data_IF_223146673266
#
_entry.id   IF_223146673266
#
_cell.length_a   1.000
_cell.length_b   1.000
_cell.length_c   1.000
_cell.angle_alpha   90.00
_cell.angle_beta   90.00
_cell.angle_gamma   90.00
#
_symmetry.space_group_name_H-M   'P 1'
#
loop_
_entity.id
_entity.type
_entity.pdbx_description
1 polymer ?
#
# COMPACT_ATOMS: atom_id res chain seq x y z
N UNK A 1 -8.93 -21.22 -9.62
CA UNK A 1 -9.93 -20.14 -9.29
C UNK A 1 -9.97 -19.73 -10.94
N UNK A 2 -11.39 -19.46 -11.16
CA UNK A 2 -12.20 -19.70 -12.47
C UNK A 2 -11.65 -18.12 -13.16
N UNK A 3 -11.53 -18.35 -14.12
CA UNK A 3 -11.55 -17.01 -15.12
C UNK A 3 -12.42 -15.99 -15.55
N UNK A 4 -12.87 -15.97 -14.57
CA UNK A 4 -14.37 -14.79 -14.49
C UNK A 4 -14.33 -14.08 -13.67
N UNK A 5 -13.30 -13.16 -13.09
CA UNK A 5 -13.35 -12.26 -12.21
C UNK A 5 -13.51 -10.72 -13.31
N UNK A 6 -14.75 -11.38 -13.31
CA UNK A 6 -15.41 -9.14 -13.93
C UNK A 6 -14.65 -8.52 -13.19
N UNK A 7 -13.47 -7.55 -14.17
CA UNK A 7 -12.68 -6.74 -13.96
C UNK A 7 -12.82 -6.02 -12.92
N UNK A 8 -12.58 -5.66 -11.85
CA UNK A 8 -12.74 -5.20 -10.46
C UNK A 8 -12.49 -3.88 -10.59
N UNK A 9 -13.61 -3.07 -11.19
CA UNK A 9 -13.22 -1.23 -11.38
C UNK A 9 -12.55 -1.02 -10.25
N UNK A 10 -11.50 -0.07 -10.37
CA UNK A 10 -10.80 0.05 -8.63
C UNK A 10 -10.71 1.87 -8.86
N UNK A 11 -10.42 2.46 -10.10
CA UNK A 11 -10.32 3.87 -10.25
C UNK A 11 -11.49 4.63 -9.03
N UNK A 12 -10.98 5.12 -8.89
CA UNK A 12 -11.45 6.49 -7.10
C UNK A 12 -12.16 5.63 -6.44
N UNK A 13 -11.93 4.18 -6.34
CA UNK A 13 -12.72 3.50 -4.73
C UNK A 13 -11.75 4.08 -3.90
N UNK A 14 -12.37 4.30 -2.58
CA UNK A 14 -11.55 5.02 -1.25
C UNK A 14 -11.78 3.83 -0.67
N UNK A 15 -10.04 3.69 0.19
CA UNK A 15 -10.23 2.67 1.19
C UNK A 15 -9.44 3.20 2.48
N UNK A 16 -9.43 2.31 3.58
CA UNK A 16 -9.03 2.90 4.97
C UNK A 16 -8.03 2.12 5.80
N UNK A 17 -7.15 2.53 6.41
CA UNK A 17 -6.42 1.61 7.28
C UNK A 17 -6.50 1.95 8.78
N UNK A 18 -6.90 1.34 9.70
CA UNK A 18 -6.66 1.89 11.38
C UNK A 18 -5.44 1.33 11.66
N UNK A 19 -4.88 2.00 12.29
CA UNK A 19 -3.39 2.33 12.47
C UNK A 19 -3.11 2.60 14.35
N UNK A 20 -2.70 1.25 14.56
CA UNK A 20 -2.23 1.30 16.34
C UNK A 20 -0.97 1.56 16.73
N UNK A 21 -0.52 2.65 17.33
CA UNK A 21 0.53 2.60 18.03
C UNK A 21 0.31 2.04 19.14
N UNK A 22 1.45 1.48 20.14
CA UNK A 22 1.65 1.47 21.36
C UNK A 22 0.81 1.61 22.34
N UNK A 23 0.17 1.50 22.88
CA UNK A 23 -0.83 1.87 24.20
C UNK A 23 -1.37 3.42 23.79
N UNK A 24 -1.95 3.78 22.17
CA UNK A 24 -2.57 4.57 22.06
C UNK A 24 -3.84 4.27 21.00
N UNK A 25 -4.79 4.89 21.29
CA UNK A 25 -6.10 5.00 20.01
C UNK A 25 -5.63 5.03 18.42
N UNK A 26 -6.32 4.02 18.02
CA UNK A 26 -5.95 3.80 16.61
C UNK A 26 -6.47 4.77 15.37
N UNK A 27 -5.30 5.11 14.52
CA UNK A 27 -5.48 6.43 13.79
C UNK A 27 -5.97 5.68 12.52
N UNK A 28 -6.96 6.71 11.74
CA UNK A 28 -7.50 6.18 10.40
C UNK A 28 -6.83 7.13 8.82
N UNK A 29 -5.76 6.02 8.14
CA UNK A 29 -5.61 6.82 6.85
C UNK A 29 -6.95 6.60 5.71
N UNK A 30 -7.10 7.56 4.88
CA UNK A 30 -7.61 7.17 3.50
C UNK A 30 -6.96 7.16 2.49
N UNK A 31 -7.09 5.72 1.47
CA UNK A 31 -6.20 5.97 -0.13
C UNK A 31 -7.37 5.78 -0.99
N UNK A 32 -7.22 6.52 -1.80
CA UNK A 32 -8.16 6.59 -3.08
C UNK A 32 -6.97 5.73 -4.21
N UNK A 33 -7.86 5.26 -4.56
CA UNK A 33 -6.98 4.46 -5.90
C UNK A 33 -7.05 5.18 -7.39
N UNK A 34 -5.97 5.04 -8.46
CA UNK A 34 -5.95 5.89 -9.21
C UNK A 34 -5.70 4.95 -10.25
N UNK A 35 -6.96 4.72 -11.36
CA UNK A 35 -7.11 4.10 -12.62
C UNK A 35 -7.44 2.54 -12.25
N UNK A 36 -7.37 1.51 -13.36
CA UNK A 36 -7.76 0.02 -12.95
C UNK A 36 -6.37 -0.68 -13.17
N UNK A 37 -5.41 -0.51 -12.12
CA UNK A 37 -4.14 -1.49 -12.29
C UNK A 37 -3.95 -2.94 -11.76
N UNK A 38 -3.25 -3.68 -12.16
CA UNK A 38 -3.44 -4.52 -11.19
C UNK A 38 -3.39 -4.69 -9.85
N UNK A 39 -2.22 -3.52 -9.83
CA UNK A 39 -1.82 -3.18 -8.58
C UNK A 39 -2.62 -2.88 -7.40
N UNK A 40 -3.94 -2.16 -8.27
CA UNK A 40 -4.66 -1.77 -7.36
C UNK A 40 -5.88 -2.45 -7.19
N UNK A 41 -5.93 -3.76 -7.77
CA UNK A 41 -7.10 -4.19 -7.68
C UNK A 41 -6.26 -5.31 -6.45
N UNK A 42 -5.19 -5.68 -6.54
CA UNK A 42 -4.37 -6.61 -5.58
C UNK A 42 -4.71 -6.18 -4.27
N UNK A 43 -3.97 -4.39 -3.89
CA UNK A 43 -4.51 -3.86 -3.07
C UNK A 43 -6.02 -3.93 -2.36
N UNK A 44 -6.86 -3.42 -3.32
CA UNK A 44 -8.06 -4.37 -3.16
C UNK A 44 -8.32 -5.89 -1.86
N UNK A 45 -7.80 -6.88 -2.82
CA UNK A 45 -8.06 -7.85 -2.33
C UNK A 45 -7.18 -8.22 -0.85
N UNK A 46 -6.31 -7.30 -0.55
CA UNK A 46 -5.56 -7.41 0.56
C UNK A 46 -6.39 -6.44 1.80
N UNK A 47 -6.74 -5.23 0.92
CA UNK A 47 -7.33 -4.36 2.24
C UNK A 47 -9.07 -5.02 2.62
N UNK A 48 -9.06 -6.03 1.70
CA UNK A 48 -10.96 -6.54 2.30
C UNK A 48 -10.79 -7.70 2.88
N UNK A 49 -9.45 -8.07 2.94
CA UNK A 49 -9.35 -9.77 3.37
C UNK A 49 -10.12 -11.12 2.28
N UNK A 50 -10.56 -10.23 1.29
CA UNK A 50 -11.39 -11.76 0.61
C UNK A 50 -11.13 -13.00 0.36
N UNK A 51 -9.66 -12.57 0.11
CA UNK A 51 -8.90 -13.71 -0.56
C UNK A 51 -7.91 -14.36 0.72
N UNK A 52 -8.59 -13.97 2.13
CA UNK A 52 -8.26 -15.20 3.15
C UNK A 52 -7.04 -14.24 3.80
N UNK A 53 -6.47 -13.50 2.73
CA UNK A 53 -5.31 -12.99 3.16
C UNK A 53 -5.59 -11.56 3.54
N UNK A 54 -5.13 -10.62 4.39
CA UNK A 54 -5.17 -8.83 4.71
C UNK A 54 -4.03 -8.33 5.45
N UNK A 55 -4.02 -6.57 5.34
CA UNK A 55 -2.98 -5.90 5.83
C UNK A 55 -3.88 -5.69 7.26
N UNK A 56 -4.95 -6.81 7.61
CA UNK A 56 -5.04 -6.08 8.94
C UNK A 56 -4.11 -7.44 9.93
N UNK A 57 -3.63 -6.84 10.69
CA UNK A 57 -2.40 -7.27 11.78
C UNK A 57 -1.14 -7.05 11.19
N UNK A 58 -0.80 -6.79 10.43
CA UNK A 58 0.68 -6.32 9.49
C UNK A 58 1.46 -5.20 10.54
N UNK A 59 2.77 -5.44 10.49
CA UNK A 59 3.00 -4.21 11.13
C UNK A 59 3.94 -3.31 10.14
N UNK A 60 4.63 -2.05 10.09
CA UNK A 60 5.19 -1.40 9.29
C UNK A 60 6.46 -1.42 9.61
N UNK A 61 7.55 -1.42 8.42
CA UNK A 61 8.57 -1.41 7.74
C UNK A 61 9.15 -0.21 7.32
N UNK A 62 9.49 0.70 8.25
CA UNK A 62 10.26 1.78 7.74
C UNK A 62 12.09 1.28 7.17
N UNK A 63 12.57 2.44 6.47
CA UNK A 63 14.01 2.44 5.71
C UNK A 63 14.50 4.27 6.77
N UNK A 64 15.27 3.79 7.61
CA UNK A 64 15.19 5.13 8.12
C UNK A 64 16.55 5.85 6.88
N UNK A 65 17.42 5.10 6.29
CA UNK A 65 18.32 6.35 5.36
C UNK A 65 17.45 6.39 4.02
N UNK A 66 16.06 5.83 4.21
CA UNK A 66 15.43 5.92 2.83
C UNK A 66 14.05 6.71 3.38
N UNK A 67 14.39 7.99 4.22
CA UNK A 67 13.09 8.45 4.96
C UNK A 67 12.16 9.73 4.73
N UNK A 68 11.85 8.91 3.46
CA UNK A 68 10.91 9.24 2.54
C UNK A 68 10.07 8.25 1.29
N UNK A 69 10.38 7.11 1.91
CA UNK A 69 9.04 6.06 1.57
C UNK A 69 9.15 5.16 2.70
N UNK A 70 8.00 4.88 2.73
CA UNK A 70 7.09 3.76 3.69
C UNK A 70 6.58 2.63 3.51
N UNK A 71 7.03 0.94 3.80
CA UNK A 71 6.70 -0.31 3.35
C UNK A 71 5.65 -0.55 4.34
N UNK A 72 4.85 -0.89 3.82
CA UNK A 72 3.30 -2.14 4.17
C UNK A 72 3.94 -3.67 3.60
N UNK A 73 4.50 -4.07 4.87
CA UNK A 73 4.99 -5.75 4.47
C UNK A 73 4.23 -6.58 5.48
N UNK A 74 3.45 -7.67 5.10
CA UNK A 74 3.33 -8.58 5.53
C UNK A 74 4.14 -9.50 6.35
N UNK A 75 4.59 -8.82 7.95
CA UNK A 75 5.78 -9.51 7.95
C UNK A 75 5.33 -10.71 9.20
N UNK A 76 5.48 -11.63 8.47
CA UNK A 76 5.44 -13.47 8.99
C UNK A 76 6.79 -14.13 8.80
N UNK A 77 7.73 -13.31 7.69
CA UNK A 77 9.01 -14.14 7.56
C UNK A 77 8.63 -15.07 6.15
N UNK A 78 7.57 -15.23 5.64
CA UNK A 78 7.22 -15.89 4.24
C UNK A 78 6.85 -14.55 3.75
N UNK A 79 7.62 -14.64 2.28
CA UNK A 79 7.03 -13.69 0.94
C UNK A 79 6.39 -13.12 0.97
N UNK A 80 5.60 -11.89 1.03
CA UNK A 80 4.60 -11.57 0.49
C UNK A 80 4.02 -12.34 -0.89
N UNK A 81 3.09 -13.38 -0.99
CA UNK A 81 2.80 -13.81 -1.93
C UNK A 81 1.72 -12.88 -2.66
N UNK A 82 2.02 -12.86 -3.78
CA UNK A 82 0.72 -11.67 -4.93
C UNK A 82 -0.24 -12.78 -5.01
N UNK A 83 -1.50 -11.80 -4.73
CA UNK A 83 -2.82 -12.61 -4.89
C UNK A 83 -3.30 -13.02 -6.40
N UNK A 84 -2.80 -11.84 -7.04
CA UNK A 84 -3.31 -11.45 -8.33
C UNK A 84 -1.78 -12.39 -9.34
N UNK A 85 -1.89 -13.35 -10.38
CA UNK A 85 -1.01 -13.44 -10.80
C UNK A 85 -0.74 -12.61 -11.95
N UNK A 86 0.57 -12.32 -12.72
CA UNK A 86 1.04 -11.45 -13.64
C UNK A 86 0.32 -10.09 -13.20
N UNK A 87 0.83 -9.43 -12.05
CA UNK A 87 0.36 -8.33 -11.65
C UNK A 87 1.17 -7.24 -12.51
N UNK A 88 1.40 -6.96 -13.59
CA UNK A 88 1.60 -6.08 -14.76
C UNK A 88 2.46 -4.93 -13.96
N UNK A 89 4.22 -4.21 -13.97
CA UNK A 89 4.45 -3.62 -13.40
C UNK A 89 3.89 -2.62 -14.88
N UNK A 90 3.59 -2.66 -15.66
CA UNK A 90 3.91 -1.70 -17.13
C UNK A 90 2.47 -1.23 -17.59
N UNK A 91 1.07 -1.13 -16.43
CA UNK A 91 -0.11 -0.88 -17.24
C UNK A 91 -0.57 0.30 -16.34
N UNK A 92 0.55 1.12 -15.72
CA UNK A 92 0.45 2.29 -15.17
C UNK A 92 0.80 3.56 -15.92
N UNK A 93 0.14 4.93 -16.05
CA UNK A 93 0.57 6.27 -16.15
C UNK A 93 2.02 6.98 -15.24
N UNK A 94 3.37 7.14 -16.15
CA UNK A 94 3.96 8.03 -15.40
C UNK A 94 3.72 8.93 -14.37
N UNK A 95 3.59 9.28 -13.38
CA UNK A 95 3.00 10.19 -12.24
C UNK A 95 4.45 10.77 -11.77
N UNK A 96 4.35 12.16 -11.64
CA UNK A 96 5.65 12.96 -10.97
C UNK A 96 5.36 12.70 -9.35
N UNK A 97 6.31 12.30 -8.59
CA UNK A 97 6.58 11.98 -7.15
C UNK A 97 6.03 13.03 -6.64
N UNK A 98 5.25 12.82 -5.62
CA UNK A 98 4.31 13.86 -4.56
C UNK A 98 3.64 12.77 -3.42
N UNK A 99 4.03 13.61 -2.28
CA UNK A 99 3.60 13.08 -0.95
C UNK A 99 2.22 12.61 -1.05
N UNK A 100 1.77 11.08 -0.18
CA UNK A 100 1.06 10.30 -0.24
C UNK A 100 0.83 9.75 -1.58
N UNK A 101 1.53 9.44 -2.58
CA UNK A 101 1.10 8.18 -3.85
C UNK A 101 1.52 7.15 -2.87
N UNK A 102 0.68 6.21 -3.50
CA UNK A 102 1.10 4.87 -3.29
C UNK A 102 1.53 4.00 -4.62
N UNK A 103 2.82 3.51 -4.20
CA UNK A 103 3.02 2.83 -5.53
C UNK A 103 3.80 1.51 -4.93
N UNK A 104 4.29 0.77 -6.21
CA UNK A 104 5.13 -0.56 -5.88
C UNK A 104 6.24 -0.82 -4.92
N UNK A 105 6.26 -1.59 -4.07
CA UNK A 105 8.22 -1.60 -3.71
C UNK A 105 8.92 -2.10 -4.56
N UNK A 106 9.71 -1.76 -4.67
CA UNK A 106 10.72 -2.23 -5.04
C UNK A 106 11.42 -3.62 -4.54
N UNK A 107 11.94 -4.24 -5.69
CA UNK A 107 12.48 -6.11 -4.81
C UNK A 107 14.36 -5.07 -4.45
N UNK A 108 14.63 -5.54 -3.40
CA UNK A 108 15.82 -5.79 -3.22
C UNK A 108 16.92 -6.67 -3.72
N UNK A 109 16.42 -7.43 -4.72
CA UNK A 109 17.14 -8.63 -5.80
C UNK A 109 17.29 -8.25 -7.31
N UNK A 110 16.61 -6.66 -6.98
CA UNK A 110 16.33 -6.77 -8.97
C UNK A 110 15.15 -6.97 -9.60
N UNK A 111 14.91 -8.19 -9.10
CA UNK A 111 13.37 -9.13 -9.36
C UNK A 111 12.07 -7.79 -9.66
N UNK A 112 12.06 -7.25 -10.80
CA UNK A 112 10.84 -6.66 -10.58
C UNK A 112 9.32 -7.28 -9.90
N UNK A 113 9.37 -8.48 -9.95
CA UNK A 113 8.05 -9.32 -9.31
C UNK A 113 8.01 -9.94 -8.27
N UNK A 114 9.22 -9.66 -7.59
CA UNK A 114 9.37 -10.20 -6.51
C UNK A 114 8.98 -9.52 -4.98
N UNK A 115 8.03 -8.70 -5.32
CA UNK A 115 7.84 -7.56 -4.07
C UNK A 115 6.33 -6.99 -4.43
N UNK A 116 5.44 -7.59 -5.66
CA UNK A 116 4.13 -7.89 -5.94
C UNK A 116 2.96 -7.24 -4.99
N UNK A 117 3.33 -8.00 -3.46
CA UNK A 117 2.45 -7.68 -2.39
C UNK A 117 2.91 -6.23 -1.83
N UNK A 118 3.81 -6.24 -2.16
CA UNK A 118 4.40 -4.75 -1.17
C UNK A 118 4.07 -3.42 -1.85
N UNK A 119 3.89 -3.01 -1.13
CA UNK A 119 3.65 -1.30 -1.72
C UNK A 119 3.99 -0.73 -0.63
N UNK A 120 4.72 0.78 -0.83
CA UNK A 120 4.80 1.89 -0.15
C UNK A 120 4.45 2.84 -0.55
N UNK A 121 4.70 4.63 0.45
CA UNK A 121 3.84 5.42 0.30
C UNK A 121 5.02 7.03 0.30
N UNK A 122 4.83 7.61 -0.34
CA UNK A 122 6.12 8.61 -0.54
C UNK A 122 5.16 9.85 0.40
N UNK A 123 6.62 10.05 1.09
CA UNK A 123 5.92 10.65 2.40
C UNK A 123 6.57 12.35 1.97
N UNK A 124 7.46 12.64 0.81
CA UNK A 124 7.43 14.19 0.73
C UNK A 124 7.00 14.22 -0.92
N UNK A 125 7.66 15.28 -1.67
CA UNK A 125 7.33 15.94 -2.87
C UNK A 125 8.77 15.61 -3.55
N UNK A 126 9.24 14.47 -4.55
CA UNK A 126 10.47 14.98 -5.47
C UNK A 126 10.29 15.69 -7.31
N UNK A 127 10.29 16.98 -7.22
CA UNK A 127 10.00 17.45 -7.85
C UNK A 127 10.68 17.02 -9.43
N UNK A 128 10.57 16.30 -10.83
CA UNK A 128 11.07 15.85 -11.63
C UNK A 128 11.77 14.64 -11.41
N UNK A 129 11.01 13.99 -10.24
CA UNK A 129 11.01 12.15 -10.53
C UNK A 129 9.68 11.65 -10.91
N UNK A 130 9.58 10.35 -11.49
CA UNK A 130 9.00 9.78 -11.54
C UNK A 130 8.94 8.53 -11.69
N UNK A 131 7.52 8.06 -10.99
CA UNK A 131 7.23 6.63 -10.57
C UNK A 131 6.19 6.50 -11.41
N UNK A 132 6.79 4.93 -12.05
CA UNK A 132 5.57 4.25 -13.12
C UNK A 132 4.73 2.75 -12.54
N UNK A 133 5.18 3.13 -10.95
CA UNK A 133 4.26 1.63 -10.61
C UNK A 133 3.37 2.43 -9.40
N UNK A 134 2.71 3.73 -9.65
CA UNK A 134 1.70 4.11 -8.94
C UNK A 134 0.02 3.49 -8.93
N UNK A 135 -0.13 3.49 -7.84
CA UNK A 135 -1.76 2.84 -8.17
C UNK A 135 -2.88 3.28 -7.08
N UNK A 136 -2.19 4.49 -6.08
CA UNK A 136 -3.37 5.29 -5.09
C UNK A 136 -2.48 6.73 -4.82
N UNK A 137 -3.41 6.94 -3.83
CA UNK A 137 -3.31 8.16 -3.07
C UNK A 137 -3.17 8.19 -1.51
N UNK A 138 -2.76 8.93 -0.95
CA UNK A 138 -3.10 8.92 0.40
C UNK A 138 -4.05 10.60 0.39
N UNK A 139 -5.44 10.09 0.78
CA UNK A 139 -6.14 11.82 0.71
C UNK A 139 -6.50 11.53 2.23
N UNK A 140 -6.35 11.12 3.27
CA UNK A 140 -6.09 11.66 4.36
C UNK A 140 -5.58 11.20 5.44
N UNK A 141 -4.60 11.67 6.24
CA UNK A 141 -3.87 10.98 7.49
C UNK A 141 -2.93 10.27 7.05
N UNK A 142 -1.77 11.84 6.45
CA UNK A 142 -0.58 11.32 5.43
C UNK A 142 0.68 11.94 7.04
N UNK A 143 -0.53 12.65 7.69
CA UNK A 143 0.60 12.84 9.51
C UNK A 143 1.13 11.37 10.19
N UNK A 144 -0.01 10.85 10.17
CA UNK A 144 0.00 9.32 10.95
C UNK A 144 1.04 8.60 9.78
N UNK A 145 1.15 8.44 8.77
CA UNK A 145 2.31 7.89 8.09
C UNK A 145 3.86 8.55 8.52
N UNK A 146 3.79 10.07 8.68
CA UNK A 146 5.13 10.57 9.13
C UNK A 146 5.60 10.11 10.48
N UNK A 147 4.46 9.70 11.59
CA UNK A 147 4.84 9.59 12.76
C UNK A 147 5.43 8.09 12.75
N UNK A 148 4.63 7.51 12.00
CA UNK A 148 4.84 5.86 11.51
C UNK A 148 6.67 6.44 11.34
N UNK A 149 7.30 6.80 10.63
CA UNK A 149 8.58 6.67 10.10
C UNK A 149 9.67 7.20 10.79
N UNK A 150 9.47 8.51 11.57
CA UNK A 150 9.78 9.09 12.90
C UNK A 150 9.95 8.02 13.92
N UNK A 151 9.47 6.80 13.99
CA UNK A 151 8.79 5.72 15.18
C UNK A 151 10.23 5.23 15.12
N UNK A 152 10.84 5.24 16.55
CA UNK A 152 12.15 3.74 16.28
C UNK A 152 11.22 2.40 16.49
N UNK A 153 10.21 2.64 16.88
CA UNK A 153 9.44 0.92 17.17
C UNK A 153 8.26 1.17 16.36
N UNK A 154 8.91 0.67 14.94
CA UNK A 154 7.64 0.70 13.36
C UNK A 154 7.27 -0.62 13.51
N UNK A 155 8.03 -1.70 13.92
CA UNK A 155 7.66 -3.31 13.97
C UNK A 155 6.30 -3.49 15.46
N UNK A 156 6.30 -2.09 15.94
CA UNK A 156 4.93 -2.33 17.13
C UNK A 156 3.99 -1.71 16.84
N UNK A 157 3.81 -0.99 15.77
CA UNK A 157 2.62 -0.55 15.18
C UNK A 157 2.06 -1.15 14.01
N UNK A 158 0.74 -1.53 14.21
CA UNK A 158 -0.13 -2.35 13.61
C UNK A 158 -1.23 -2.21 12.26
N UNK A 159 -1.37 -2.19 11.73
CA UNK A 159 -2.80 -2.18 11.08
C UNK A 159 -3.85 -3.16 11.75
N UNK A 160 -4.58 -2.17 12.38
CA UNK A 160 -5.60 -3.45 13.16
C UNK A 160 -6.73 -2.93 12.33
N UNK A 161 -7.68 -2.48 11.63
CA UNK A 161 -8.81 -3.15 10.80
C UNK A 161 -8.36 -2.61 9.56
N UNK A 162 -8.73 -2.60 8.50
CA UNK A 162 -8.43 -1.91 7.28
C UNK A 162 -9.80 -2.30 6.27
N UNK A 163 -10.13 -1.53 5.10
CA UNK A 163 -11.44 -2.01 4.43
C UNK A 163 -11.62 -1.02 2.72
N UNK A 164 -12.75 -0.91 2.06
CA UNK A 164 -13.42 -0.62 1.24
C UNK A 164 -14.31 0.36 1.81
N UNK A 165 -14.55 1.75 1.65
CA UNK A 165 -15.43 2.69 1.97
C UNK A 165 -16.75 2.79 1.25
N UNK A 166 -17.60 2.87 1.43
CA UNK A 166 -18.99 2.35 0.37
C UNK A 166 -19.81 3.80 0.79
N UNK A 167 -19.50 4.04 -0.23
CA UNK A 167 -20.77 5.79 -0.18
C UNK A 167 -22.12 5.35 -1.10
N UNK A 168 -23.00 5.97 -0.30
CA UNK A 168 -24.86 5.70 -0.99
C UNK A 168 -24.87 6.90 -1.16
#
# INVERSE_FOLDING_TARGET
>A
FSDEIDPLLTDGILTFMDIAFPMQESRRIYMKMLGNTDRARQHLLFVTGHCGHSYKGLSFKSFPDEGNFLTIEPYDGKNAEPLLKDVSVTDVVDHEVRVGLMCGAASENGDPYANNALFGVYLYDAPGEVQDSVFGQVTSGIEILHDIAKSEQTEKIKVVDCGVVVSW
#
